data_IF_272256825564
#
_entry.id   IF_272256825564
#
_cell.length_a   1.000
_cell.length_b   1.000
_cell.length_c   1.000
_cell.angle_alpha   90.00
_cell.angle_beta   90.00
_cell.angle_gamma   90.00
#
_symmetry.space_group_name_H-M   'P 1'
#
loop_
_entity.id
_entity.type
_entity.pdbx_description
1 polymer ?
#
# COMPACT_ATOMS: atom_id res chain seq x y z
N UNK A 1 -9.32 -21.67 -9.42
CA UNK A 1 -9.47 -19.54 -9.82
C UNK A 1 -9.24 -19.03 -8.54
N UNK A 2 -9.87 -19.03 -7.63
CA UNK A 2 -10.58 -17.97 -6.63
C UNK A 2 -9.65 -17.99 -5.47
N UNK A 3 -8.77 -19.46 -5.12
CA UNK A 3 -7.67 -19.42 -4.31
C UNK A 3 -6.85 -18.28 -4.79
N UNK A 4 -6.56 -19.04 -6.31
CA UNK A 4 -4.67 -18.60 -6.78
C UNK A 4 -5.11 -17.14 -7.49
N UNK A 5 -6.03 -16.24 -7.35
CA UNK A 5 -6.55 -15.21 -7.78
C UNK A 5 -6.64 -14.53 -6.67
N UNK A 6 -6.88 -14.28 -5.20
CA UNK A 6 -6.73 -14.37 -3.78
C UNK A 6 -4.87 -13.96 -3.36
N UNK A 7 -4.81 -15.42 -3.64
CA UNK A 7 -3.29 -15.42 -3.54
C UNK A 7 -2.39 -14.43 -4.23
N UNK A 8 -2.46 -14.11 -5.46
CA UNK A 8 -1.85 -13.23 -6.40
C UNK A 8 -2.50 -11.42 -5.89
N UNK A 9 -3.43 -11.76 -5.55
CA UNK A 9 -4.35 -10.04 -4.81
C UNK A 9 -3.39 -9.76 -4.04
N UNK A 10 -3.38 -10.64 -2.58
CA UNK A 10 -2.16 -9.96 -1.55
C UNK A 10 -0.75 -10.34 -2.01
N UNK A 11 -0.93 -11.08 -2.72
CA UNK A 11 1.23 -11.18 -3.31
C UNK A 11 1.33 -9.49 -3.61
N UNK A 12 0.29 -8.97 -4.53
CA UNK A 12 0.38 -7.80 -5.58
C UNK A 12 0.50 -6.63 -4.38
N UNK A 13 -0.39 -6.75 -3.68
CA UNK A 13 -0.50 -6.16 -2.42
C UNK A 13 0.49 -6.10 -1.85
N UNK A 14 0.97 -6.64 -1.07
CA UNK A 14 2.19 -7.09 -0.42
C UNK A 14 3.71 -6.41 -1.36
N UNK A 15 3.73 -6.67 -2.43
CA UNK A 15 4.64 -6.17 -3.31
C UNK A 15 4.58 -4.66 -3.26
N UNK A 16 3.61 -3.80 -3.87
CA UNK A 16 3.32 -2.40 -3.71
C UNK A 16 3.54 -1.83 -2.75
N UNK A 17 3.58 -2.34 -1.58
CA UNK A 17 3.29 -1.66 0.10
C UNK A 17 5.20 -1.66 -0.33
N UNK A 18 5.63 -2.73 -0.37
CA UNK A 18 7.36 -2.50 -0.05
C UNK A 18 7.89 -1.73 -1.49
N UNK A 19 7.32 -1.81 -2.61
CA UNK A 19 8.06 -0.52 -3.90
C UNK A 19 7.45 0.72 -3.18
N UNK A 20 6.27 0.73 -2.45
CA UNK A 20 6.44 2.35 -2.00
C UNK A 20 6.79 2.67 -0.85
N UNK A 21 7.96 1.46 0.15
CA UNK A 21 8.56 2.00 1.16
C UNK A 21 9.58 2.20 0.96
N UNK A 22 10.16 1.33 -0.12
CA UNK A 22 11.53 1.31 -0.39
C UNK A 22 11.79 2.82 -1.82
N UNK A 23 11.25 2.89 -2.68
CA UNK A 23 11.50 4.14 -3.75
C UNK A 23 10.56 5.24 -2.84
N UNK A 24 9.60 5.62 -1.94
CA UNK A 24 9.41 6.15 -0.94
C UNK A 24 10.56 7.05 -0.41
N UNK A 25 11.51 5.91 0.65
CA UNK A 25 12.33 6.82 1.44
C UNK A 25 13.26 7.23 0.54
N UNK A 26 13.76 6.66 -1.08
CA UNK A 26 14.81 7.17 -1.66
C UNK A 26 14.63 8.39 -2.11
N UNK A 27 12.72 8.87 -2.18
CA UNK A 27 12.31 9.62 -3.14
C UNK A 27 12.19 10.63 -1.76
N UNK A 28 12.40 10.88 -0.42
CA UNK A 28 12.24 11.80 0.36
C UNK A 28 13.85 12.18 0.86
N UNK A 29 14.61 11.41 0.91
CA UNK A 29 15.68 11.40 0.45
C UNK A 29 15.94 12.19 0.24
N UNK A 30 15.96 12.63 -1.41
CA UNK A 30 16.44 13.66 -2.39
C UNK A 30 15.75 15.11 -1.64
N UNK A 31 15.08 15.47 -0.58
CA UNK A 31 14.51 16.75 -0.27
C UNK A 31 14.70 17.38 1.22
N UNK A 32 15.05 16.11 2.07
CA UNK A 32 15.13 16.23 3.29
C UNK A 32 16.76 15.75 3.58
N UNK A 33 17.20 15.57 2.71
CA UNK A 33 18.84 15.06 3.18
C UNK A 33 18.48 13.74 4.25
N UNK A 34 18.97 13.58 5.24
CA UNK A 34 19.98 12.80 6.32
C UNK A 34 19.05 11.58 6.68
N UNK A 35 19.82 10.58 6.05
CA UNK A 35 19.19 9.45 5.57
C UNK A 35 18.65 8.76 6.55
N UNK A 36 19.39 8.36 7.55
CA UNK A 36 18.65 7.50 8.64
C UNK A 36 17.36 8.33 9.35
N UNK A 37 16.90 9.29 9.44
CA UNK A 37 15.82 10.00 9.75
C UNK A 37 14.23 9.64 8.82
N UNK A 38 15.38 10.14 7.67
CA UNK A 38 13.97 9.67 6.48
C UNK A 38 13.35 7.86 6.64
N UNK A 39 14.74 7.33 7.08
CA UNK A 39 14.36 5.35 7.02
C UNK A 39 13.83 5.15 7.78
N UNK A 40 13.91 5.62 9.34
CA UNK A 40 12.94 5.73 10.63
C UNK A 40 11.36 6.18 10.22
N UNK A 41 11.90 7.35 9.61
CA UNK A 41 10.40 8.19 9.43
C UNK A 41 9.03 7.29 8.26
N UNK A 42 9.77 6.89 7.56
CA UNK A 42 9.23 6.07 6.17
C UNK A 42 8.46 4.50 6.92
N UNK A 43 9.67 3.16 7.46
CA UNK A 43 9.21 2.76 8.04
C UNK A 43 7.91 3.00 9.76
N UNK A 44 8.27 3.85 10.06
CA UNK A 44 7.86 4.27 11.29
C UNK A 44 5.94 4.54 10.63
N UNK A 45 5.79 5.50 9.88
CA UNK A 45 4.30 5.34 8.44
C UNK A 45 4.12 4.40 8.44
N UNK A 46 4.74 3.73 7.32
CA UNK A 46 4.00 2.42 7.06
C UNK A 46 3.76 1.37 7.54
N UNK A 47 4.30 1.01 8.93
CA UNK A 47 4.09 0.63 10.18
C UNK A 47 2.87 0.91 10.60
N UNK A 48 2.09 2.11 10.57
CA UNK A 48 1.20 2.90 11.26
C UNK A 48 -0.34 2.69 10.52
N UNK A 49 0.55 2.86 9.09
CA UNK A 49 -0.74 2.74 7.81
C UNK A 49 -1.05 0.85 7.88
N UNK A 50 0.10 0.36 8.03
CA UNK A 50 0.03 -1.25 8.44
C UNK A 50 -0.86 -1.88 9.47
N UNK A 51 -0.93 -1.25 10.47
CA UNK A 51 -1.70 -1.15 12.08
C UNK A 51 -2.65 -0.73 11.89
N UNK A 52 -2.99 0.09 10.95
CA UNK A 52 -4.64 0.72 10.90
C UNK A 52 -5.31 0.12 10.01
N UNK A 53 -4.35 -0.55 8.60
CA UNK A 53 -5.36 -0.82 7.90
C UNK A 53 -4.96 -2.39 7.88
N UNK A 54 -5.00 -2.62 9.18
CA UNK A 54 -4.78 -4.13 9.73
C UNK A 54 -6.45 -4.47 10.31
N UNK A 55 -6.39 -3.51 11.56
CA UNK A 55 -7.24 -2.91 12.23
C UNK A 55 -8.61 -2.78 11.70
N UNK A 56 -8.54 -1.63 10.81
CA UNK A 56 -9.78 -1.41 10.58
C UNK A 56 -10.19 -2.34 8.76
N UNK A 57 -9.42 -2.64 8.29
CA UNK A 57 -9.17 -3.76 7.53
C UNK A 57 -10.33 -5.00 7.73
N UNK A 58 -9.94 -5.15 8.97
CA UNK A 58 -10.86 -7.07 9.65
C UNK A 58 -12.10 -6.52 9.58
N UNK A 59 -12.38 -5.26 10.55
CA UNK A 59 -13.71 -4.69 11.25
C UNK A 59 -14.48 -4.13 9.52
N UNK A 60 -13.72 -4.00 8.91
CA UNK A 60 -14.77 -3.76 7.53
C UNK A 60 -14.86 -4.71 7.05
N UNK A 61 -14.21 -5.87 7.09
CA UNK A 61 -14.67 -6.92 6.25
C UNK A 61 -15.81 -7.67 6.88
N UNK A 62 -15.67 -7.52 8.16
CA UNK A 62 -17.00 -8.34 8.86
C UNK A 62 -18.68 -7.98 8.65
N UNK A 63 -17.81 -6.46 8.22
CA UNK A 63 -19.21 -5.59 7.96
C UNK A 63 -19.88 -5.49 6.39
N UNK A 64 -19.00 -5.25 5.53
CA UNK A 64 -18.51 -5.74 4.30
C UNK A 64 -18.31 -6.99 3.40
N UNK A 65 -19.18 -7.79 3.29
CA UNK A 65 -19.27 -9.21 2.56
C UNK A 65 -18.73 -9.55 1.53
N UNK A 66 -18.55 -8.78 0.84
CA UNK A 66 -18.52 -8.21 -0.58
C UNK A 66 -16.57 -7.22 -1.25
N UNK A 67 -16.09 -8.19 -2.71
CA UNK A 67 -14.89 -8.10 -2.47
C UNK A 67 -14.36 -6.58 -3.41
N UNK A 68 -15.89 -6.51 -4.15
CA UNK A 68 -16.13 -5.13 -4.72
C UNK A 68 -16.23 -3.79 -3.82
N UNK A 69 -16.77 -3.90 -2.51
CA UNK A 69 -16.65 -2.99 -1.70
C UNK A 69 -14.41 -2.10 -1.83
N UNK A 70 -13.69 -3.07 -2.05
CA UNK A 70 -12.34 -2.56 -2.27
C UNK A 70 -12.11 -2.01 -3.52
N UNK A 71 -12.87 -2.31 -4.80
CA UNK A 71 -13.07 -1.50 -5.85
C UNK A 71 -12.34 0.03 -5.59
N UNK A 72 -13.35 0.94 -4.82
CA UNK A 72 -13.26 2.43 -4.60
C UNK A 72 -12.57 2.59 -3.57
N UNK A 73 -11.81 1.99 -2.86
CA UNK A 73 -10.75 2.32 -1.76
C UNK A 73 -9.32 2.03 -2.73
N UNK A 74 -9.21 1.16 -3.35
CA UNK A 74 -7.89 0.87 -3.97
C UNK A 74 -7.87 1.61 -5.35
N UNK A 75 -9.24 1.87 -6.18
CA UNK A 75 -9.10 2.96 -6.93
C UNK A 75 -8.81 4.34 -6.82
N UNK A 76 -9.06 5.09 -5.59
CA UNK A 76 -8.65 6.34 -4.92
C UNK A 76 -7.43 6.08 -4.32
N UNK A 77 -6.73 5.03 -3.89
CA UNK A 77 -5.34 4.72 -3.73
C UNK A 77 -4.46 4.46 -4.77
N UNK A 78 -4.97 3.94 -6.33
CA UNK A 78 -4.26 3.98 -7.40
C UNK A 78 -4.14 5.47 -8.16
N UNK A 79 -5.11 6.03 -8.11
CA UNK A 79 -4.67 7.30 -8.61
C UNK A 79 -3.97 8.48 -7.92
N UNK A 80 -4.72 8.02 -6.38
CA UNK A 80 -3.42 9.16 -5.43
C UNK A 80 -1.78 8.79 -5.84
N UNK A 81 -1.56 7.17 -5.65
CA UNK A 81 -0.44 6.74 -6.13
C UNK A 81 0.17 7.33 -7.57
N UNK A 82 -0.45 7.33 -8.72
CA UNK A 82 -0.41 7.72 -9.95
C UNK A 82 0.33 9.51 -9.86
N UNK A 83 -0.73 10.06 -8.93
CA UNK A 83 -0.45 11.38 -9.15
C UNK A 83 0.82 11.78 -8.27
N UNK A 84 1.74 11.15 -7.43
CA UNK A 84 2.31 11.19 -6.27
C UNK A 84 3.56 12.04 -7.00
N UNK A 85 3.96 12.04 -8.20
CA UNK A 85 5.24 13.01 -8.70
C UNK A 85 4.51 14.27 -9.32
N UNK A 86 3.31 14.18 -9.55
CA UNK A 86 2.76 15.24 -9.75
C UNK A 86 3.23 16.90 -8.53
N UNK A 87 2.28 16.38 -7.29
CA UNK A 87 1.92 17.04 -6.31
C UNK A 87 3.03 16.91 -5.24
N UNK A 88 3.63 15.62 -4.93
CA UNK A 88 4.80 15.87 -4.52
C UNK A 88 5.94 16.75 -4.07
N UNK A 89 6.60 16.96 -5.21
CA UNK A 89 7.59 17.95 -5.01
C UNK A 89 7.12 19.28 -4.27
N UNK A 90 5.98 19.78 -5.04
CA UNK A 90 5.23 21.17 -4.32
C UNK A 90 4.91 20.90 -2.84
N UNK A 91 4.45 19.23 -2.24
CA UNK A 91 4.19 19.57 -1.27
C UNK A 91 5.83 19.46 -0.48
N UNK A 92 6.34 18.89 -0.81
CA UNK A 92 8.09 18.71 0.28
C UNK A 92 8.41 19.87 0.37
N UNK A 93 8.37 20.67 -0.86
CA UNK A 93 9.24 22.04 -0.86
C UNK A 93 8.62 22.99 0.18
N UNK A 94 7.39 22.88 0.25
CA UNK A 94 6.41 23.82 1.09
C UNK A 94 6.49 23.31 2.53
N UNK A 95 7.21 21.90 2.74
CA UNK A 95 7.81 21.52 4.22
C UNK A 95 8.97 22.30 4.66
N UNK A 96 9.73 22.37 3.40
CA UNK A 96 11.10 22.86 3.65
C UNK A 96 10.88 23.87 3.96
N UNK A 97 10.67 24.68 2.87
CA UNK A 97 10.75 25.91 2.52
C UNK A 97 10.10 26.93 3.95
N UNK A 98 9.43 26.39 4.68
CA UNK A 98 8.92 26.99 6.33
C UNK A 98 9.91 27.46 6.90
N UNK A 99 11.38 26.69 6.85
CA UNK A 99 12.10 26.95 7.77
C UNK A 99 13.16 28.16 6.80
N UNK A 100 13.42 29.47 7.49
CA UNK A 100 14.06 30.39 6.89
C UNK A 100 15.95 29.83 6.61
N UNK A 101 16.31 30.15 5.06
CA UNK A 101 16.90 29.52 4.41
C UNK A 101 18.40 30.21 5.46
N UNK A 102 17.89 31.29 5.85
CA UNK A 102 19.37 31.83 6.52
C UNK A 102 20.01 31.56 8.20
N UNK A 103 19.19 30.06 8.47
CA UNK A 103 19.20 29.79 9.72
C UNK A 103 19.66 28.32 9.65
N UNK A 104 20.32 27.51 10.54
CA UNK A 104 19.78 25.90 10.66
C UNK A 104 18.87 25.73 11.31
N UNK A 105 18.34 24.37 10.01
CA UNK A 105 17.13 24.05 10.80
C UNK A 105 16.78 22.64 11.92
N UNK A 106 16.19 23.53 12.83
CA UNK A 106 16.44 22.85 14.12
C UNK A 106 16.18 21.56 14.32
N UNK A 107 17.44 20.77 15.12
CA UNK A 107 17.15 19.55 15.07
C UNK A 107 16.03 18.14 15.41
N UNK A 108 14.64 19.24 16.05
CA UNK A 108 13.25 18.51 16.26
C UNK A 108 12.67 18.35 14.95
N UNK A 109 13.01 19.62 13.84
CA UNK A 109 12.07 20.04 12.79
C UNK A 109 12.97 18.39 11.67
N UNK A 110 14.71 18.32 11.61
CA UNK A 110 15.27 17.77 11.10
C UNK A 110 14.38 15.93 10.85
N UNK A 111 14.02 15.90 12.11
CA UNK A 111 12.92 14.56 12.75
C UNK A 111 11.69 14.22 11.98
N UNK A 112 11.07 15.63 12.27
CA UNK A 112 9.69 15.46 12.16
C UNK A 112 9.03 15.73 10.56
N UNK A 113 9.77 16.61 9.72
CA UNK A 113 9.64 16.87 8.27
C UNK A 113 9.84 15.51 7.52
N UNK A 114 10.35 14.74 7.67
CA UNK A 114 10.55 13.51 6.56
C UNK A 114 9.54 12.88 7.16
N UNK A 115 9.00 12.80 8.23
CA UNK A 115 7.77 12.16 8.92
C UNK A 115 6.34 12.69 8.42
N UNK A 116 6.30 14.14 8.54
CA UNK A 116 5.49 14.35 8.17
C UNK A 116 5.30 14.55 6.08
N UNK A 117 6.30 14.62 5.52
CA UNK A 117 6.43 14.27 4.25
C UNK A 117 5.89 12.88 3.90
N UNK A 118 6.35 11.52 4.83
CA UNK A 118 6.36 10.57 4.64
C UNK A 118 4.19 9.65 5.18
N UNK A 119 3.95 10.55 6.11
CA UNK A 119 2.50 10.60 6.08
C UNK A 119 2.02 11.07 5.27
N UNK A 120 2.15 11.75 4.86
CA UNK A 120 1.34 13.17 3.64
C UNK A 120 1.05 11.94 2.27
N UNK A 121 2.24 11.70 2.19
CA UNK A 121 2.25 10.94 0.99
C UNK A 121 1.74 9.41 0.84
N UNK A 122 2.44 8.86 2.02
CA UNK A 122 2.20 7.22 2.01
C UNK A 122 1.36 6.58 2.84
N UNK A 123 0.94 7.43 3.91
CA UNK A 123 -0.27 6.65 4.91
C UNK A 123 -1.07 6.27 4.01
N UNK A 124 -2.21 6.86 2.84
CA UNK A 124 -3.41 6.79 2.44
C UNK A 124 -2.94 5.50 2.06
N UNK A 125 -2.18 5.37 0.73
CA UNK A 125 -1.90 4.58 -0.25
C UNK A 125 -1.74 2.83 0.64
N UNK A 126 -0.91 3.23 1.51
CA UNK A 126 0.14 1.79 2.39
C UNK A 126 -1.41 1.61 3.20
N UNK A 127 -2.02 2.29 3.80
CA UNK A 127 -3.40 1.98 4.46
C UNK A 127 -4.15 1.07 3.67
N UNK A 128 -4.49 2.06 2.92
CA UNK A 128 -5.32 0.99 1.74
C UNK A 128 -5.08 -0.32 1.33
N UNK A 129 -3.51 -0.83 0.92
CA UNK A 129 -3.45 -1.98 0.93
C UNK A 129 -2.98 -2.97 1.74
N UNK A 130 -2.84 -2.42 3.26
CA UNK A 130 -3.05 -3.24 4.05
C UNK A 130 -4.32 -3.89 4.30
N UNK A 131 -5.23 -3.41 4.38
CA UNK A 131 -6.57 -3.78 4.42
C UNK A 131 -6.78 -5.11 3.38
N UNK A 132 -6.37 -5.30 2.44
CA UNK A 132 -6.55 -6.14 1.35
C UNK A 132 -6.10 -7.92 2.28
N UNK A 133 -5.03 -8.00 3.13
CA UNK A 133 -4.85 -9.26 4.33
C UNK A 133 -6.07 -9.61 4.92
N UNK A 134 -6.63 -8.85 6.10
CA UNK A 134 -7.68 -9.41 6.96
C UNK A 134 -9.00 -9.39 6.03
N UNK A 135 -9.37 -8.37 4.77
CA UNK A 135 -10.47 -8.45 4.16
C UNK A 135 -10.38 -10.27 3.03
N UNK A 136 -9.02 -10.24 2.71
CA UNK A 136 -9.29 -11.91 1.87
C UNK A 136 -9.30 -12.68 2.65
N UNK A 137 -8.63 -12.67 3.68
CA UNK A 137 -8.73 -13.98 4.83
C UNK A 137 -10.25 -14.00 4.94
N UNK A 138 -11.07 -13.24 5.51
CA UNK A 138 -12.52 -13.09 5.90
C UNK A 138 -13.49 -13.64 4.47
N UNK A 139 -13.51 -13.28 3.22
CA UNK A 139 -13.45 -13.68 2.19
C UNK A 139 -13.09 -14.55 1.86
N UNK A 140 -12.33 -15.55 2.13
CA UNK A 140 -11.76 -17.11 1.61
C UNK A 140 -12.28 -18.00 2.85
N UNK A 141 -12.44 -17.76 4.54
CA UNK A 141 -12.96 -18.26 5.26
C UNK A 141 -14.19 -18.36 5.82
N UNK A 142 -14.88 -20.08 5.25
CA UNK A 142 -15.81 -19.92 5.36
C UNK A 142 -16.35 -20.75 6.63
N UNK A 143 -15.39 -21.12 7.10
CA UNK A 143 -15.55 -22.00 8.02
C UNK A 143 -14.23 -21.62 9.32
N UNK A 144 -14.88 -21.68 10.43
CA UNK A 144 -13.80 -21.29 11.19
C UNK A 144 -12.64 -22.20 11.39
N UNK A 145 -12.50 -23.54 11.17
CA UNK A 145 -11.82 -24.66 11.17
C UNK A 145 -10.96 -24.52 10.40
N UNK A 146 -10.73 -23.60 9.33
CA UNK A 146 -9.62 -23.66 8.05
C UNK A 146 -9.41 -22.02 7.92
N UNK A 147 -9.92 -21.03 9.19
CA UNK A 147 -9.43 -19.69 9.08
C UNK A 147 -7.69 -19.88 9.43
N UNK A 148 -7.13 -20.60 10.09
CA UNK A 148 -5.80 -20.65 10.76
C UNK A 148 -4.60 -20.81 9.29
N UNK A 149 -5.69 -22.03 8.56
CA UNK A 149 -5.04 -22.09 7.15
C UNK A 149 -4.80 -21.10 6.31
N UNK A 150 -5.81 -20.63 6.28
CA UNK A 150 -6.17 -19.56 4.95
C UNK A 150 -5.20 -18.29 5.51
N UNK A 151 -5.40 -17.83 6.94
CA UNK A 151 -4.35 -16.48 7.32
C UNK A 151 -2.92 -17.06 7.48
N UNK A 152 -2.36 -17.70 7.22
CA UNK A 152 -1.11 -18.84 7.25
C UNK A 152 -0.59 -18.35 5.68
N UNK A 153 -1.82 -19.19 4.67
CA UNK A 153 -1.60 -18.62 3.41
C UNK A 153 -1.80 -17.22 2.71
N UNK A 154 -2.51 -16.58 3.36
CA UNK A 154 -2.55 -15.04 2.96
C UNK A 154 -1.40 -14.62 3.40
N UNK A 155 -1.22 -14.63 4.64
CA UNK A 155 0.57 -13.64 5.05
C UNK A 155 1.59 -14.64 4.15
N UNK A 156 1.94 -15.55 4.11
CA UNK A 156 2.79 -16.07 3.35
C UNK A 156 2.89 -15.76 2.15
N UNK A 157 2.04 -15.30 1.29
CA UNK A 157 1.81 -14.78 0.15
C UNK A 157 1.43 -13.08 -0.23
N UNK A 158 1.12 -12.84 0.93
CA UNK A 158 1.87 -11.51 1.35
C UNK A 158 3.40 -11.09 1.24
N UNK A 159 4.03 -11.73 2.40
CA UNK A 159 5.17 -12.07 2.49
C UNK A 159 6.58 -12.03 1.47
N UNK A 160 6.39 -13.13 0.93
CA UNK A 160 6.92 -13.35 -0.81
C UNK A 160 6.61 -12.06 -1.53
N UNK A 161 5.62 -11.69 -1.74
CA UNK A 161 5.23 -10.68 -2.68
C UNK A 161 6.29 -9.49 -2.13
N UNK A 162 5.87 -9.00 -0.54
CA UNK A 162 7.00 -7.76 -0.14
C UNK A 162 8.19 -8.21 0.02
N UNK A 163 8.79 -9.65 -0.54
CA UNK A 163 10.31 -9.51 -0.65
C UNK A 163 10.70 -9.49 -1.96
N UNK A 164 9.94 -9.92 -3.33
CA UNK A 164 9.92 -9.60 -4.53
C UNK A 164 10.12 -7.85 -4.45
N UNK A 165 9.23 -7.17 -3.60
CA UNK A 165 8.94 -5.78 -3.98
C UNK A 165 10.06 -4.92 -3.41
N UNK A 166 10.82 -5.66 -2.60
CA UNK A 166 11.69 -5.01 -2.04
C UNK A 166 12.86 -5.32 -2.89
N UNK A 167 13.30 -6.69 -3.66
CA UNK A 167 14.56 -6.75 -4.42
C UNK A 167 13.81 -6.04 -5.61
N UNK A 168 13.01 -6.21 -6.69
CA UNK A 168 12.40 -6.03 -7.55
C UNK A 168 12.79 -3.94 -7.48
N UNK A 169 12.21 -3.55 -6.27
CA UNK A 169 12.17 -2.11 -6.33
C UNK A 169 13.86 -1.82 -6.59
N UNK A 170 14.52 -2.14 -5.19
CA UNK A 170 15.61 -1.56 -4.75
C UNK A 170 17.09 -2.40 -6.31
N UNK A 171 16.57 -3.37 -6.83
CA UNK A 171 17.91 -3.89 -7.53
C UNK A 171 17.45 -3.85 -9.26
N UNK A 172 16.22 -3.28 -8.80
CA UNK A 172 15.88 -3.73 -10.82
C UNK A 172 14.76 -1.83 -11.21
N UNK A 173 14.04 -1.72 -10.74
CA UNK A 173 13.62 -1.22 -10.65
C UNK A 173 14.12 0.51 -10.98
N UNK A 174 14.99 1.20 -9.77
CA UNK A 174 15.37 1.93 -9.45
C UNK A 174 16.79 2.01 -10.48
N UNK A 175 17.35 1.28 -11.46
CA UNK A 175 18.63 0.54 -12.13
C UNK A 175 17.60 1.42 -14.05
N UNK A 176 16.73 0.73 -13.99
CA UNK A 176 16.31 0.42 -15.11
C UNK A 176 14.50 1.62 -15.62
N UNK A 177 14.28 1.97 -14.38
CA UNK A 177 12.80 3.10 -14.24
C UNK A 177 13.36 4.90 -13.56
N UNK A 178 12.60 5.80 -14.13
CA UNK A 178 12.89 6.92 -13.67
C UNK A 178 11.57 6.65 -11.91
N UNK A 179 12.44 7.07 -10.73
CA UNK A 179 11.21 7.46 -9.65
C UNK A 179 9.65 8.01 -10.01
N UNK A 180 9.35 8.56 -10.85
CA UNK A 180 7.91 8.77 -11.07
C UNK A 180 7.51 7.83 -12.56
N UNK A 181 8.27 7.13 -12.86
CA UNK A 181 7.79 6.17 -13.91
C UNK A 181 7.18 4.90 -13.10
N UNK A 182 8.14 4.59 -11.85
CA UNK A 182 7.98 3.44 -10.61
C UNK A 182 6.32 4.66 -9.91
N UNK A 183 6.61 5.17 -9.45
CA UNK A 183 4.83 5.60 -8.89
C UNK A 183 3.83 5.37 -9.86
N UNK A 184 4.07 5.95 -11.27
CA UNK A 184 2.72 5.53 -11.93
C UNK A 184 2.47 4.05 -12.19
N UNK A 185 3.81 3.34 -12.48
CA UNK A 185 3.80 1.88 -12.75
C UNK A 185 2.62 1.30 -11.33
N UNK A 186 3.61 1.66 -10.51
CA UNK A 186 2.73 1.23 -8.52
C UNK A 186 1.20 1.93 -9.03
N UNK A 187 1.23 2.37 -9.07
CA UNK A 187 -0.41 3.47 -8.95
C UNK A 187 -1.14 2.72 -10.27
N UNK A 188 -0.97 2.24 -11.61
CA UNK A 188 -1.74 1.37 -12.67
C UNK A 188 -1.63 0.22 -11.53
N UNK A 189 -0.84 -0.44 -11.28
CA UNK A 189 -0.88 -1.49 -10.56
C UNK A 189 -2.05 -1.84 -9.58
N UNK A 190 -1.85 -0.99 -8.46
CA UNK A 190 -3.05 -0.68 -7.75
C UNK A 190 -4.67 -0.72 -8.45
N UNK A 191 -4.86 0.24 -9.46
CA UNK A 191 -6.06 0.23 -10.07
C UNK A 191 -6.19 -1.22 -10.91
N UNK A 192 -5.13 -2.16 -10.92
CA UNK A 192 -5.93 -3.09 -11.66
C UNK A 192 -6.02 -4.34 -10.70
N UNK A 193 -5.85 -3.42 -9.38
CA UNK A 193 -6.28 -4.60 -8.07
C UNK A 193 -7.67 -3.77 -7.96
N UNK A 194 -7.92 -2.77 -8.29
CA UNK A 194 -9.27 -2.23 -8.15
C UNK A 194 -10.23 -3.29 -8.88
N UNK A 195 -9.98 -3.29 -10.42
CA UNK A 195 -10.20 -4.05 -11.50
C UNK A 195 -10.54 -5.90 -10.65
N UNK A 196 -9.60 -5.97 -10.55
CA UNK A 196 -9.54 -7.80 -9.96
C UNK A 196 -10.55 -7.77 -8.58
N UNK A 197 -10.95 -7.13 -7.70
CA UNK A 197 -12.17 -6.93 -6.87
C UNK A 197 -13.25 -7.55 -7.07
N UNK A 198 -13.41 -6.37 -8.21
CA UNK A 198 -14.72 -6.15 -8.75
C UNK A 198 -14.85 -7.80 -9.46
N UNK A 199 -13.72 -8.62 -10.35
CA UNK A 199 -13.95 -9.69 -11.09
C UNK A 199 -14.35 -10.82 -9.77
N UNK A 200 -13.92 -10.62 -8.51
CA UNK A 200 -13.62 -11.32 -7.77
C UNK A 200 -15.09 -11.22 -7.08
N UNK A 201 -15.73 -10.69 -7.05
CA UNK A 201 -17.16 -10.56 -6.76
C UNK A 201 -17.38 -11.37 -7.28
N UNK A 202 -18.35 -10.91 -8.68
CA UNK A 202 -18.70 -11.84 -9.32
C UNK A 202 -18.85 -13.14 -9.44
N UNK A 203 -17.76 -13.77 -9.12
CA UNK A 203 -17.43 -15.19 -9.27
C UNK A 203 -17.62 -15.78 -7.48
N UNK A 204 -17.55 -14.79 -6.88
CA UNK A 204 -18.27 -14.74 -5.21
C UNK A 204 -19.79 -15.30 -4.99
N UNK A 205 -20.55 -14.92 -5.96
CA UNK A 205 -22.06 -14.84 -5.74
C UNK A 205 -22.37 -16.07 -5.92
N UNK A 206 -23.18 -16.26 -5.28
CA UNK A 206 -23.92 -18.19 -5.34
C UNK A 206 -24.26 -17.61 -6.77
N UNK A 207 -24.44 -18.74 -7.67
CA UNK A 207 -25.49 -18.70 -8.75
C UNK A 207 -26.85 -19.34 -8.25
N UNK A 208 -28.00 -18.07 -7.53
CA UNK A 208 -29.27 -18.77 -7.34
C UNK A 208 -29.74 -19.22 -8.75
N UNK A 209 -29.69 -20.18 -8.15
CA UNK A 209 -30.54 -21.57 -8.87
C UNK A 209 -32.35 -21.33 -8.62
N UNK A 210 -32.68 -20.57 -10.04
CA UNK A 210 -33.98 -20.62 -9.67
C UNK A 210 -34.76 -21.91 -9.50
N UNK A 211 -35.44 -22.27 -8.20
CA UNK A 211 -36.05 -23.35 -8.34
C UNK A 211 -37.33 -22.80 -7.39
N UNK A 212 -38.35 -22.55 -8.84
CA UNK A 212 -39.45 -22.43 -8.66
C UNK A 212 -40.50 -23.95 -9.26
#
# INVERSE_FOLDING_TARGET
>A
MLKTTAGAFVFLGGFAVMVLEIIGARYLARHFGGDFYIWISQIGVILIALALGYAIGGALADRFKTARFLALPLAVAGVFTFFIPAFTPSLLDRIVMRHPLDQPIPAVWQKLDPAIGSTLVFLLPCFVLAVLSPYTIRLAAHRIEHVGRISGLVYAASTIGSIAGVFVSGYILIDYFSVPAIFRGTGVLILALAGVSVVMDRWMKPTTTKQH
#
